data_IF_083886129486
#
_entry.id   IF_083886129486
#
_cell.length_a   1.000
_cell.length_b   1.000
_cell.length_c   1.000
_cell.angle_alpha   90.00
_cell.angle_beta   90.00
_cell.angle_gamma   90.00
#
_symmetry.space_group_name_H-M   'P 1'
#
loop_
_entity.id
_entity.type
_entity.pdbx_description
1 polymer ?
#
# COMPACT_ATOMS: atom_id res chain seq x y z
N UNK A 1 1.29 10.39 9.33
CA UNK A 1 2.02 9.76 9.03
C UNK A 1 1.55 9.13 7.73
N UNK A 2 2.04 8.89 6.72
CA UNK A 2 1.93 8.70 5.68
C UNK A 2 1.47 7.17 5.12
N UNK A 3 2.54 6.35 5.70
CA UNK A 3 2.64 4.99 5.51
C UNK A 3 1.23 4.58 6.30
N UNK A 4 0.84 4.64 7.63
CA UNK A 4 -0.18 4.63 8.23
C UNK A 4 -2.10 4.94 7.84
N UNK A 5 -1.84 6.33 7.02
CA UNK A 5 -2.72 6.48 5.94
C UNK A 5 -2.88 5.20 4.90
N UNK A 6 -1.66 4.69 4.57
CA UNK A 6 -2.23 3.78 3.85
C UNK A 6 -2.73 2.46 3.98
N UNK A 7 -2.27 1.87 5.09
CA UNK A 7 -2.70 1.23 6.02
C UNK A 7 -4.16 1.06 6.00
N UNK A 8 -4.39 2.04 6.70
CA UNK A 8 -6.12 2.59 7.14
C UNK A 8 -6.51 2.52 5.66
N UNK A 9 -6.25 3.00 4.77
CA UNK A 9 -7.48 2.91 3.60
C UNK A 9 -7.31 1.93 3.36
N UNK A 10 -6.31 1.19 2.68
CA UNK A 10 -5.80 -0.15 2.23
C UNK A 10 -6.41 -1.54 3.14
N UNK A 11 -6.43 -1.38 4.25
CA UNK A 11 -6.49 -2.57 4.99
C UNK A 11 -6.69 -2.37 6.19
N UNK A 12 -7.36 -1.93 6.86
CA UNK A 12 -7.88 -1.35 8.70
C UNK A 12 -8.96 -2.70 8.66
N UNK A 13 -9.62 -3.16 7.75
CA UNK A 13 -10.44 -4.30 8.01
C UNK A 13 -9.82 -5.49 8.30
N UNK A 14 -8.19 -6.02 8.07
CA UNK A 14 -7.67 -6.91 7.68
C UNK A 14 -7.12 -7.65 9.40
N UNK A 15 -6.75 -8.37 8.96
CA UNK A 15 -6.22 -9.07 10.45
C UNK A 15 -4.84 -8.12 10.60
N UNK A 16 -4.25 -8.40 11.72
CA UNK A 16 -2.69 -7.43 11.84
C UNK A 16 -1.35 -8.21 10.78
N UNK A 17 -1.60 -9.56 10.29
CA UNK A 17 -0.88 -9.73 9.17
C UNK A 17 -1.29 -9.15 7.68
N UNK A 18 -2.20 -9.01 7.92
CA UNK A 18 -2.58 -8.24 6.42
C UNK A 18 -2.23 -6.90 5.99
N UNK A 19 -2.18 -6.37 8.04
CA UNK A 19 -2.01 -4.89 7.69
C UNK A 19 -0.28 -4.82 7.41
N UNK A 20 0.32 -5.60 8.08
CA UNK A 20 1.90 -5.70 8.03
C UNK A 20 2.22 -5.72 6.53
N UNK A 21 1.45 -6.35 5.82
CA UNK A 21 2.15 -7.12 4.62
C UNK A 21 1.71 -5.81 3.14
N UNK A 22 0.56 -5.37 3.62
CA UNK A 22 0.33 -3.65 2.73
C UNK A 22 1.87 -2.64 3.14
N UNK A 23 2.05 -2.83 4.33
CA UNK A 23 2.77 -2.03 5.03
C UNK A 23 4.36 -2.19 4.26
N UNK A 24 4.58 -3.68 4.05
CA UNK A 24 5.83 -4.16 3.57
C UNK A 24 5.90 -3.33 2.25
N UNK A 25 5.06 -3.97 0.81
CA UNK A 25 5.10 -3.68 -0.13
C UNK A 25 5.32 -2.01 -0.33
N UNK A 26 4.75 -1.20 0.34
CA UNK A 26 5.69 0.09 0.54
C UNK A 26 6.98 0.78 0.84
N UNK A 27 7.39 -0.43 1.86
CA UNK A 27 8.73 -0.16 2.27
C UNK A 27 9.72 -1.12 0.84
N UNK A 28 8.79 -1.86 0.36
CA UNK A 28 10.01 -2.74 -0.59
C UNK A 28 9.59 -2.02 -1.75
N UNK A 29 8.78 -0.97 -2.16
CA UNK A 29 9.35 0.18 -3.00
C UNK A 29 9.82 1.31 -3.49
N UNK A 30 10.13 1.75 -1.67
CA UNK A 30 10.85 2.28 -1.41
C UNK A 30 12.40 2.00 -1.67
N UNK A 31 12.92 1.51 -1.69
CA UNK A 31 14.19 0.28 -1.45
C UNK A 31 13.97 0.21 -3.38
N UNK A 32 13.33 0.24 -4.40
CA UNK A 32 13.35 -0.56 -5.79
C UNK A 32 13.29 0.90 -6.00
N UNK A 33 14.51 0.85 -7.06
CA UNK A 33 15.23 2.06 -7.91
C UNK A 33 13.88 2.52 -8.40
N UNK A 34 13.09 1.28 -9.18
CA UNK A 34 11.91 1.99 -10.20
C UNK A 34 11.14 2.76 -9.25
N UNK A 35 10.80 2.99 -8.26
CA UNK A 35 9.92 3.83 -7.14
C UNK A 35 10.10 4.81 -6.63
N UNK A 36 9.58 5.64 -6.66
CA UNK A 36 10.55 7.16 -5.57
C UNK A 36 11.23 6.60 -3.87
N UNK A 37 12.15 7.37 -3.65
CA UNK A 37 12.94 6.73 -2.76
C UNK A 37 12.06 7.21 -0.95
N UNK A 38 11.08 7.59 -1.39
CA UNK A 38 10.75 7.70 0.61
C UNK A 38 9.24 7.18 0.64
N UNK A 39 8.71 7.20 1.95
CA UNK A 39 7.80 6.56 1.92
C UNK A 39 6.59 7.49 1.19
N UNK A 40 6.25 8.68 1.71
CA UNK A 40 5.22 9.31 0.94
C UNK A 40 4.78 10.02 -0.29
N UNK A 41 6.17 9.95 -0.77
CA UNK A 41 6.36 10.28 -2.38
C UNK A 41 5.69 8.82 -3.02
N UNK A 42 5.99 7.42 -2.58
CA UNK A 42 5.22 6.02 -2.73
C UNK A 42 3.61 6.23 -2.66
N UNK A 43 3.25 6.24 -1.41
CA UNK A 43 2.37 6.40 -1.02
C UNK A 43 1.21 7.61 -2.01
N UNK A 44 1.47 8.64 -2.54
CA UNK A 44 1.22 9.87 -3.26
C UNK A 44 1.49 9.53 -4.52
N UNK A 45 2.03 8.11 -5.01
CA UNK A 45 2.40 8.63 -6.48
C UNK A 45 1.22 8.50 -7.85
N UNK A 46 1.26 8.98 -8.68
CA UNK A 46 0.33 9.45 -9.60
C UNK A 46 0.29 10.63 -10.21
N UNK A 47 -0.55 10.70 -11.08
CA UNK A 47 -0.68 11.52 -11.82
C UNK A 47 -1.17 12.93 -10.91
N UNK A 48 -0.68 13.97 -11.61
CA UNK A 48 -0.96 15.73 -10.53
C UNK A 48 -1.28 16.56 -11.82
N UNK A 49 -2.05 17.62 -11.30
CA UNK A 49 -2.27 18.69 -12.11
C UNK A 49 -1.06 19.48 -11.89
N UNK A 50 -1.10 21.03 -12.43
CA UNK A 50 0.19 21.71 -12.12
C UNK A 50 -0.10 22.09 -10.98
N UNK A 51 -1.59 22.63 -10.67
CA UNK A 51 -1.27 22.80 -9.07
C UNK A 51 -1.37 22.26 -7.94
N UNK A 52 -0.83 20.64 -8.53
CA UNK A 52 -0.12 19.93 -7.47
C UNK A 52 -1.29 18.65 -6.56
N UNK A 53 -2.50 19.26 -7.08
CA UNK A 53 -3.92 18.45 -6.79
C UNK A 53 -3.65 16.69 -7.94
N UNK A 54 -4.02 15.86 -7.17
CA UNK A 54 -4.06 14.29 -7.83
C UNK A 54 -5.35 14.25 -9.01
N UNK A 55 -4.70 13.99 -10.10
CA UNK A 55 -6.07 13.86 -11.35
C UNK A 55 -6.82 12.24 -10.57
N UNK A 56 -8.18 12.77 -10.40
CA UNK A 56 -9.21 11.84 -10.24
C UNK A 56 -8.75 10.34 -11.09
N UNK A 57 -8.98 8.96 -9.86
CA UNK A 57 -8.53 8.01 -10.45
C UNK A 57 -7.37 7.73 -11.16
N UNK A 58 -6.07 8.62 -11.14
CA UNK A 58 -4.74 8.14 -11.64
C UNK A 58 -3.68 8.39 -10.74
N UNK A 59 -4.03 7.29 -9.62
CA UNK A 59 -3.19 7.06 -8.63
C UNK A 59 -2.58 5.84 -8.10
N UNK A 60 -1.52 5.47 -7.82
CA UNK A 60 -1.00 3.59 -7.25
C UNK A 60 -2.25 3.46 -6.32
N UNK A 61 -2.44 4.19 -5.26
CA UNK A 61 -3.41 3.94 -4.18
C UNK A 61 -4.79 4.38 -4.40
N UNK A 62 -5.69 3.99 -4.50
CA UNK A 62 -6.75 4.68 -5.34
C UNK A 62 -7.89 5.25 -4.76
N UNK A 63 -7.14 5.26 -3.09
CA UNK A 63 -7.53 6.11 -1.95
C UNK A 63 -7.66 7.33 -2.17
N UNK A 64 -6.16 7.68 -2.62
CA UNK A 64 -5.76 9.02 -2.82
C UNK A 64 -6.55 10.35 -3.64
N UNK A 65 -6.63 9.53 -5.13
CA UNK A 65 -7.36 9.87 -5.32
C UNK A 65 -8.92 9.49 -6.27
N UNK A 66 -9.65 9.18 -5.02
CA UNK A 66 -10.83 8.18 -5.81
C UNK A 66 -12.05 9.64 -5.77
N UNK A 67 -11.63 10.89 -5.45
CA UNK A 67 -12.55 12.15 -5.11
C UNK A 67 -13.63 12.16 -3.64
N UNK A 68 -13.28 11.00 -2.61
CA UNK A 68 -13.80 10.84 -1.36
C UNK A 68 -12.73 11.46 -0.55
N UNK A 69 -13.74 11.88 0.50
CA UNK A 69 -12.64 12.35 1.60
C UNK A 69 -11.51 11.42 2.35
N UNK A 70 -10.28 11.73 2.35
CA UNK A 70 -9.22 11.10 2.65
C UNK A 70 -9.36 11.14 4.40
N UNK A 71 -10.21 11.52 5.33
CA UNK A 71 -9.89 11.82 6.45
C UNK A 71 -10.23 10.36 7.20
N UNK A 72 -9.47 10.16 8.32
CA UNK A 72 -9.78 8.91 9.07
C UNK A 72 -10.88 8.72 10.47
N UNK A 73 -11.32 8.03 9.78
CA UNK A 73 -13.13 8.50 10.35
C UNK A 73 -13.16 7.41 11.62
N UNK A 74 -12.18 6.45 11.66
CA UNK A 74 -12.39 5.59 12.86
C UNK A 74 -10.81 5.78 13.50
N UNK A 75 -10.68 5.98 14.41
CA UNK A 75 -9.48 6.69 15.05
C UNK A 75 -8.72 5.98 15.93
N UNK A 76 -9.39 4.85 16.34
CA UNK A 76 -8.99 3.31 17.07
C UNK A 76 -8.51 2.73 16.05
N UNK A 77 -8.59 2.27 14.87
CA UNK A 77 -8.18 1.66 13.53
C UNK A 77 -6.91 2.24 13.27
N UNK A 78 -7.10 3.68 12.90
CA UNK A 78 -5.77 4.95 12.27
C UNK A 78 -4.73 4.33 13.52
N UNK A 79 -4.89 4.53 15.25
CA UNK A 79 -3.88 4.49 15.92
C UNK A 79 -3.08 3.01 16.14
N UNK A 80 -3.83 2.12 15.76
CA UNK A 80 -3.56 0.66 15.23
C UNK A 80 -2.59 1.16 13.78
N UNK A 81 -3.24 1.28 12.52
CA UNK A 81 -2.53 1.60 11.64
C UNK A 81 -0.83 2.75 11.88
N UNK A 82 -0.90 2.86 13.02
CA UNK A 82 0.11 3.64 13.46
C UNK A 82 1.18 2.96 13.92
N UNK A 83 0.50 1.89 14.85
CA UNK A 83 1.51 1.02 15.47
C UNK A 83 2.22 0.23 14.48
N UNK A 84 1.16 -0.35 13.61
CA UNK A 84 1.77 -1.26 12.42
C UNK A 84 3.14 -0.80 11.71
N UNK A 85 2.62 0.92 11.17
CA UNK A 85 3.84 1.29 10.44
C UNK A 85 4.63 1.69 11.34
N UNK A 86 5.11 2.12 12.13
CA UNK A 86 6.27 2.57 13.31
C UNK A 86 7.20 0.82 13.25
N UNK A 87 6.30 -0.10 13.42
CA UNK A 87 6.71 -1.66 13.68
C UNK A 87 7.71 -2.11 12.02
N UNK A 88 7.22 -1.75 10.82
CA UNK A 88 7.13 -1.95 9.67
C UNK A 88 8.82 -1.47 9.44
N UNK A 89 8.38 -0.18 9.72
CA UNK A 89 9.59 0.78 9.31
C UNK A 89 10.65 0.87 9.90
N UNK A 90 10.38 0.11 11.73
CA UNK A 90 11.56 -0.53 12.39
C UNK A 90 12.08 -2.19 12.29
N UNK A 91 11.68 -2.28 11.35
CA UNK A 91 12.57 -3.75 10.63
C UNK A 91 11.19 -4.99 10.89
N UNK A 92 10.34 -4.61 11.12
CA UNK A 92 9.32 -6.30 10.91
C UNK A 92 8.71 -6.48 9.82
N UNK A 93 9.16 -7.67 9.53
CA UNK A 93 8.28 -7.99 8.17
C UNK A 93 8.21 -9.62 7.80
N UNK A 94 8.08 -9.95 6.90
CA UNK A 94 7.87 -11.58 6.82
C UNK A 94 8.96 -11.74 5.42
N UNK A 95 9.70 -12.42 5.70
CA UNK A 95 10.77 -13.12 4.75
C UNK A 95 10.12 -13.41 3.14
N UNK A 96 9.02 -14.13 3.08
CA UNK A 96 8.37 -14.42 2.16
C UNK A 96 7.83 -13.23 1.26
N UNK A 97 7.53 -12.07 1.73
CA UNK A 97 7.28 -10.53 1.27
C UNK A 97 8.20 -9.86 0.63
N UNK A 98 9.78 -10.75 0.77
CA UNK A 98 10.67 -9.78 -0.17
C UNK A 98 10.62 -9.73 -1.59
N UNK A 99 10.32 -8.77 -1.56
CA UNK A 99 10.56 -8.34 -3.18
C UNK A 99 8.97 -7.84 -3.76
N UNK A 100 8.07 -8.03 -2.81
CA UNK A 100 6.48 -7.85 -2.90
C UNK A 100 6.14 -6.13 -3.49
N UNK A 101 5.92 -6.05 -4.43
CA UNK A 101 5.54 -4.65 -4.99
C UNK A 101 4.32 -4.03 -5.46
N UNK A 102 3.29 -5.51 -5.78
CA UNK A 102 2.10 -5.34 -5.81
C UNK A 102 1.31 -5.93 -5.27
N UNK A 103 0.04 -5.66 -4.87
CA UNK A 103 -1.16 -6.56 -4.61
C UNK A 103 -2.37 -5.89 -4.92
N UNK A 104 -3.68 -7.17 -4.68
CA UNK A 104 -4.91 -6.98 -5.50
C UNK A 104 -6.11 -8.04 -4.32
N UNK A 105 -7.17 -7.23 -4.24
CA UNK A 105 -7.95 -8.11 -2.95
C UNK A 105 -8.37 -8.66 -4.20
N UNK A 106 -8.74 -10.21 -3.38
CA UNK A 106 -9.57 -11.42 -4.09
C UNK A 106 -10.56 -11.45 -5.06
N UNK A 107 -11.25 -10.57 -4.52
CA UNK A 107 -12.36 -10.22 -5.66
C UNK A 107 -12.03 -9.12 -7.10
N UNK A 108 -11.17 -8.72 -7.25
CA UNK A 108 -11.09 -8.57 -9.02
C UNK A 108 -9.74 -9.46 -9.33
N UNK A 109 -9.38 -8.98 -10.88
CA UNK A 109 -8.58 -10.00 -11.49
C UNK A 109 -7.74 -9.09 -12.11
N UNK A 110 -6.94 -8.46 -11.91
CA UNK A 110 -6.43 -6.73 -12.51
C UNK A 110 -5.59 -7.86 -13.94
N UNK A 111 -5.51 -6.86 -14.64
CA UNK A 111 -4.46 -7.04 -16.02
C UNK A 111 -3.27 -7.61 -16.11
N UNK A 112 -2.62 -6.68 -14.81
CA UNK A 112 -0.83 -6.14 -14.53
C UNK A 112 -0.87 -7.81 -14.46
N UNK A 113 -1.72 -8.80 -13.47
CA UNK A 113 -1.69 -9.87 -12.45
C UNK A 113 -0.49 -11.17 -13.20
N UNK A 114 -1.05 -11.48 -14.25
CA UNK A 114 -0.47 -12.49 -14.94
C UNK A 114 1.02 -12.09 -15.60
N UNK A 115 1.25 -10.71 -15.95
CA UNK A 115 2.91 -10.61 -16.12
C UNK A 115 3.36 -10.43 -14.96
N UNK A 116 3.04 -10.62 -13.70
CA UNK A 116 3.97 -10.68 -12.23
C UNK A 116 4.06 -11.67 -11.52
N UNK A 117 5.16 -12.10 -10.43
CA UNK A 117 5.11 -13.68 -10.18
C UNK A 117 5.02 -13.34 -8.61
N UNK A 118 3.50 -14.22 -8.82
CA UNK A 118 2.90 -14.77 -7.51
C UNK A 118 3.87 -14.63 -6.70
N UNK A 119 3.54 -14.30 -5.42
CA UNK A 119 4.16 -14.50 -3.87
C UNK A 119 3.60 -15.36 -3.34
N UNK A 120 2.57 -14.45 -2.38
CA UNK A 120 1.83 -15.23 -1.64
C UNK A 120 0.05 -14.80 -1.35
N UNK A 121 -1.03 -14.93 -0.71
CA UNK A 121 -1.97 -14.65 -0.63
C UNK A 121 -1.83 -14.59 0.78
N UNK A 122 -2.37 -13.37 1.05
CA UNK A 122 -2.70 -12.96 3.08
C UNK A 122 -3.92 -12.45 2.97
N UNK A 123 -4.85 -13.34 3.64
CA UNK A 123 -6.36 -13.04 3.84
C UNK A 123 -7.23 -12.35 2.48
N UNK A 124 -7.16 -11.48 2.00
CA UNK A 124 -8.05 -11.00 1.46
C UNK A 124 -7.46 -10.07 0.28
N UNK A 125 -5.74 -10.56 0.48
CA UNK A 125 -5.02 -9.83 -0.61
C UNK A 125 -3.95 -11.05 -1.60
N UNK A 126 -3.32 -10.22 -2.71
CA UNK A 126 -2.85 -11.34 -3.02
C UNK A 126 -1.48 -10.47 -3.92
N UNK A 127 -0.50 -11.32 -3.26
CA UNK A 127 0.90 -10.24 -3.69
C UNK A 127 1.69 -10.54 -4.50
N UNK A 128 2.26 -9.68 -5.11
CA UNK A 128 3.35 -10.12 -6.05
C UNK A 128 4.65 -9.46 -6.48
N UNK A 129 5.48 -9.92 -6.86
CA UNK A 129 6.67 -9.22 -7.48
C UNK A 129 6.80 -9.03 -8.95
N UNK A 130 7.46 -7.63 -8.95
CA UNK A 130 7.49 -7.07 -10.24
C UNK A 130 8.78 -7.30 -11.05
N UNK A 131 9.57 -8.65 -11.46
CA UNK A 131 10.63 -8.89 -11.75
C UNK A 131 11.33 -8.37 -13.26
#
# INVERSE_FOLDING_TARGET
MCLALNIYHEARNQPTLGQIAVAQVVVNRVNDSRYPNNICDVVYQGLHYESGHPIIHKCQFSWYCDGKSDKTKDEEAYQYSMKIAKNVIMGDSFGYLDGATHYHTIDVAPSWASGKKFIVRINDHIFYRWD
#
